data_IF_316237715576
#
_entry.id   IF_316237715576
#
_cell.length_a   1.000
_cell.length_b   1.000
_cell.length_c   1.000
_cell.angle_alpha   90.00
_cell.angle_beta   90.00
_cell.angle_gamma   90.00
#
_symmetry.space_group_name_H-M   'P 1'
#
loop_
_entity.id
_entity.type
_entity.pdbx_description
1 polymer ?
#
# COMPACT_ATOMS: atom_id res chain seq x y z
N UNK A 1 -13.96 -18.47 -6.50
CA UNK A 1 -13.40 -17.50 -5.38
C UNK A 1 -13.06 -16.13 -5.80
N UNK A 2 -13.54 -15.22 -5.60
CA UNK A 2 -13.33 -13.60 -6.65
C UNK A 2 -11.91 -13.31 -5.83
N UNK A 3 -11.38 -12.80 -6.76
CA UNK A 3 -9.77 -12.27 -6.45
C UNK A 3 -10.19 -11.36 -5.33
N UNK A 4 -10.89 -11.08 -5.30
CA UNK A 4 -11.84 -10.16 -3.80
C UNK A 4 -11.42 -11.04 -2.62
N UNK A 5 -12.04 -11.96 -2.62
CA UNK A 5 -12.12 -12.69 -1.40
C UNK A 5 -11.12 -13.77 -1.09
N UNK A 6 -10.14 -13.81 -1.82
CA UNK A 6 -8.81 -14.72 -1.67
C UNK A 6 -8.01 -14.28 -1.06
N UNK A 7 -7.28 -14.85 0.22
CA UNK A 7 -6.31 -15.09 0.88
C UNK A 7 -5.26 -15.36 0.67
N UNK A 8 -4.72 -15.72 -0.30
CA UNK A 8 -4.00 -15.85 -1.45
C UNK A 8 -2.98 -15.24 -1.10
N UNK A 9 -1.51 -15.06 -1.12
CA UNK A 9 -0.29 -13.70 -0.54
C UNK A 9 -0.31 -13.07 -2.08
N UNK A 10 -0.38 -14.47 -3.15
CA UNK A 10 -0.33 -13.69 -4.53
C UNK A 10 -1.63 -12.85 -5.44
N UNK A 11 -2.55 -13.11 -4.35
CA UNK A 11 -4.18 -12.21 -4.91
C UNK A 11 -4.21 -11.27 -3.77
N UNK A 12 -3.67 -11.08 -2.80
CA UNK A 12 -3.51 -9.80 -1.75
C UNK A 12 -2.39 -9.06 -2.87
N UNK A 13 -1.56 -9.15 -2.96
CA UNK A 13 -0.60 -8.47 -3.75
C UNK A 13 -0.86 -7.72 -5.18
N UNK A 14 -1.95 -8.53 -5.80
CA UNK A 14 -2.24 -8.34 -6.92
C UNK A 14 -3.62 -7.31 -6.67
N UNK A 15 -4.66 -7.19 -5.66
CA UNK A 15 -5.32 -6.61 -5.71
C UNK A 15 -4.42 -5.10 -4.63
N UNK A 16 -3.61 -5.32 -4.40
CA UNK A 16 -2.99 -4.14 -3.80
C UNK A 16 -2.14 -2.91 -4.87
N UNK A 17 -1.58 -3.49 -5.88
CA UNK A 17 -1.20 -3.04 -6.99
C UNK A 17 -2.79 -2.34 -8.18
N UNK A 18 -3.70 -2.87 -7.94
CA UNK A 18 -4.94 -2.96 -8.86
C UNK A 18 -5.27 -1.60 -7.61
N UNK A 19 -5.81 -1.47 -6.50
CA UNK A 19 -5.59 -0.57 -5.58
C UNK A 19 -5.12 0.67 -5.37
N UNK A 20 -3.40 0.41 -5.59
CA UNK A 20 -2.76 1.71 -6.16
C UNK A 20 -2.67 2.38 -7.35
N UNK A 21 -2.93 1.39 -8.50
CA UNK A 21 -3.23 2.13 -9.88
C UNK A 21 -4.76 2.44 -9.99
N UNK A 22 -5.14 2.61 -9.11
CA UNK A 22 -6.78 3.41 -9.43
C UNK A 22 -6.75 4.74 -8.31
N UNK A 23 -5.99 4.86 -7.46
CA UNK A 23 -5.69 5.75 -6.34
C UNK A 23 -6.69 5.81 -5.19
N UNK A 24 -7.00 4.40 -5.20
CA UNK A 24 -8.48 3.89 -4.17
C UNK A 24 -7.36 3.26 -2.37
N UNK A 25 -7.44 4.16 -2.28
CA UNK A 25 -6.38 4.48 -0.96
C UNK A 25 -7.51 3.50 0.55
N UNK A 26 -8.49 3.11 0.37
CA UNK A 26 -9.56 2.24 1.25
C UNK A 26 -9.52 0.96 0.79
N UNK A 27 -9.24 0.47 -0.29
CA UNK A 27 -9.05 -0.63 -1.38
C UNK A 27 -7.46 -1.29 -0.79
N UNK A 28 -6.82 -0.21 -0.69
CA UNK A 28 -5.35 -0.49 -0.90
C UNK A 28 -4.95 -0.65 0.80
N UNK A 29 -5.54 -0.08 1.61
CA UNK A 29 -5.67 -0.24 3.64
C UNK A 29 -5.68 -1.33 3.89
N UNK A 30 -7.26 -1.97 2.94
CA UNK A 30 -7.59 -3.14 3.13
C UNK A 30 -6.47 -4.54 3.27
N UNK A 31 -5.54 -4.37 2.05
CA UNK A 31 -4.65 -5.35 2.04
C UNK A 31 -3.34 -5.63 3.11
N UNK A 32 -3.26 -4.11 3.75
CA UNK A 32 -2.34 -4.06 4.63
C UNK A 32 -2.55 -4.55 6.06
N UNK A 33 -1.53 -5.33 6.93
CA UNK A 33 -1.38 -5.95 8.14
C UNK A 33 -1.58 -4.86 9.22
N UNK A 34 -2.27 -4.66 10.51
CA UNK A 34 -2.29 -3.51 11.78
C UNK A 34 -0.84 -3.00 11.75
N UNK A 35 -0.23 -4.22 11.90
CA UNK A 35 1.33 -4.22 12.20
C UNK A 35 2.42 -3.93 10.98
N UNK A 36 1.87 -3.93 9.98
CA UNK A 36 2.31 -3.79 8.67
C UNK A 36 3.81 -2.50 9.29
N UNK A 37 5.13 -3.20 8.37
CA UNK A 37 6.36 -2.25 8.67
C UNK A 37 6.49 -1.83 6.70
N UNK A 38 6.39 -0.78 6.62
CA UNK A 38 6.99 -0.52 4.60
C UNK A 38 8.16 0.20 4.78
N UNK A 39 8.78 -0.40 4.08
CA UNK A 39 10.26 0.53 4.25
C UNK A 39 10.70 0.90 2.67
N UNK A 40 10.63 1.96 2.68
CA UNK A 40 10.83 3.13 0.78
C UNK A 40 12.38 2.76 1.05
N UNK A 41 13.14 2.63 0.45
CA UNK A 41 14.85 2.34 -0.31
C UNK A 41 15.56 3.62 0.33
N UNK A 42 16.63 3.49 1.19
CA UNK A 42 17.24 4.70 1.20
C UNK A 42 17.93 5.28 -0.10
N UNK A 43 17.40 6.44 -0.44
CA UNK A 43 17.84 7.66 -1.22
C UNK A 43 16.95 7.56 -1.98
N UNK A 44 15.60 7.34 -2.02
CA UNK A 44 14.24 7.54 -2.59
C UNK A 44 13.65 8.76 -2.07
N UNK A 45 12.94 9.88 -2.15
CA UNK A 45 12.57 10.59 -1.48
C UNK A 45 12.00 10.41 -0.33
N UNK A 46 11.14 9.14 -0.07
CA UNK A 46 10.25 9.16 0.69
C UNK A 46 10.97 8.09 1.79
N UNK A 47 12.04 7.91 1.81
CA UNK A 47 13.43 6.99 2.44
C UNK A 47 12.49 6.94 3.83
N UNK A 48 12.52 5.80 4.26
CA UNK A 48 12.01 5.45 5.71
C UNK A 48 11.38 4.38 5.63
N UNK A 49 11.04 4.26 7.34
CA UNK A 49 10.30 2.56 7.63
C UNK A 49 8.97 3.48 8.32
N UNK A 50 7.78 3.02 7.41
CA UNK A 50 6.43 3.69 7.86
C UNK A 50 5.62 2.51 8.39
N UNK A 51 4.72 2.64 9.66
CA UNK A 51 3.99 1.60 10.63
C UNK A 51 2.46 1.64 10.01
N UNK A 52 2.03 0.70 10.42
CA UNK A 52 0.59 1.24 10.09
C UNK A 52 0.49 1.44 8.97
N UNK A 53 -1.16 0.96 8.66
CA UNK A 53 -2.05 1.20 7.03
C UNK A 53 -2.08 2.61 6.85
N UNK A 54 -2.44 3.67 8.04
CA UNK A 54 -2.34 4.86 7.73
C UNK A 54 -1.45 5.42 7.67
N UNK A 55 -0.31 5.21 8.11
CA UNK A 55 0.83 5.75 8.31
C UNK A 55 1.76 5.53 6.88
N UNK A 56 1.68 4.35 6.20
CA UNK A 56 1.99 3.60 4.86
C UNK A 56 0.86 4.70 3.95
N UNK A 57 0.37 4.85 3.92
CA UNK A 57 -0.94 5.55 2.99
C UNK A 57 -0.66 6.86 3.23
N UNK A 58 -0.07 7.86 4.17
CA UNK A 58 0.03 9.56 4.58
C UNK A 58 1.35 9.64 3.70
N UNK A 59 2.09 8.69 3.97
CA UNK A 59 3.51 9.41 3.64
C UNK A 59 4.31 8.67 2.40
N UNK A 60 3.70 7.57 1.89
CA UNK A 60 3.86 7.13 0.32
C UNK A 60 2.92 7.48 -0.46
N UNK A 61 1.84 6.83 -0.57
CA UNK A 61 0.63 6.86 -1.59
C UNK A 61 0.43 8.22 -2.17
N UNK A 62 -0.42 8.70 -0.81
CA UNK A 62 -0.64 10.14 -0.61
C UNK A 62 0.47 11.44 -1.60
N UNK A 63 1.44 11.41 -1.13
CA UNK A 63 2.82 11.90 -1.69
C UNK A 63 3.18 11.74 -2.76
N UNK A 64 3.00 10.25 -3.22
CA UNK A 64 3.78 10.02 -4.39
C UNK A 64 2.18 10.49 -5.75
N UNK A 65 1.14 10.48 -5.15
CA UNK A 65 -0.03 10.71 -5.94
C UNK A 65 -0.12 12.66 -5.86
N UNK A 66 0.36 13.11 -5.36
CA UNK A 66 0.76 14.63 -5.33
C UNK A 66 1.65 14.97 -6.08
N UNK A 67 2.95 14.72 -6.21
CA UNK A 67 4.34 15.05 -6.96
C UNK A 67 4.62 14.75 -8.23
N UNK A 68 3.78 13.40 -8.35
CA UNK A 68 4.38 12.26 -9.03
C UNK A 68 3.07 12.12 -10.23
#
# INVERSE_FOLDING_TARGET
MGLNESTEPADVVRRQYLASAAGDLAALRATLAPDVEWTEMAGFPLAGTYRTPEGVTANVMEVLGRDW
#
